data_IF_843935702673
#
_entry.id   IF_843935702673
#
_cell.length_a   1.000
_cell.length_b   1.000
_cell.length_c   1.000
_cell.angle_alpha   90.00
_cell.angle_beta   90.00
_cell.angle_gamma   90.00
#
_symmetry.space_group_name_H-M   'P 1'
#
loop_
_entity.id
_entity.type
_entity.pdbx_description
1 polymer ?
#
# COMPACT_ATOMS: atom_id res chain seq x y z
N UNK A 1 4.62 -12.55 19.20
CA UNK A 1 4.00 -12.26 20.38
C UNK A 1 2.64 -12.62 19.31
N UNK A 2 1.88 -13.47 20.00
CA UNK A 2 0.69 -14.06 19.65
C UNK A 2 -0.44 -14.48 20.74
N UNK A 3 -1.40 -14.03 20.10
CA UNK A 3 -2.77 -13.75 20.72
C UNK A 3 -3.98 -14.11 19.84
N UNK A 4 -4.84 -14.90 21.33
CA UNK A 4 -6.04 -15.88 20.22
C UNK A 4 -7.27 -16.14 21.36
N UNK A 5 -8.71 -15.28 20.73
CA UNK A 5 -9.96 -15.42 21.12
C UNK A 5 -10.54 -16.48 20.46
N UNK A 6 -11.70 -16.70 21.06
CA UNK A 6 -12.94 -17.74 20.76
C UNK A 6 -13.34 -16.76 19.62
N UNK A 7 -13.69 -16.94 18.05
CA UNK A 7 -14.51 -16.24 17.85
C UNK A 7 -15.81 -16.36 17.76
N UNK A 8 -16.82 -15.36 17.45
CA UNK A 8 -18.29 -15.36 17.53
C UNK A 8 -18.90 -16.56 16.66
N UNK A 9 -18.00 -16.99 15.76
CA UNK A 9 -18.61 -18.25 14.85
C UNK A 9 -18.21 -19.59 15.36
N UNK A 10 -18.32 -20.63 15.23
CA UNK A 10 -17.97 -21.63 15.34
C UNK A 10 -16.47 -22.51 14.32
N UNK A 11 -16.26 -21.52 13.68
CA UNK A 11 -14.82 -21.66 12.53
C UNK A 11 -13.89 -20.76 12.12
N UNK A 12 -14.24 -19.69 13.27
CA UNK A 12 -13.74 -18.21 13.48
C UNK A 12 -12.60 -17.81 14.71
N UNK A 13 -11.42 -18.18 14.68
CA UNK A 13 -10.65 -17.50 15.82
C UNK A 13 -10.32 -16.47 15.50
N UNK A 14 -10.25 -15.21 16.68
CA UNK A 14 -9.97 -13.88 16.43
C UNK A 14 -8.43 -14.03 17.16
N UNK A 15 -7.59 -14.38 16.00
CA UNK A 15 -6.17 -14.67 16.20
C UNK A 15 -5.09 -13.25 15.90
N UNK A 16 -4.22 -12.54 16.52
CA UNK A 16 -3.52 -11.93 16.32
C UNK A 16 -2.16 -12.18 16.16
N UNK A 17 -0.97 -11.71 15.78
CA UNK A 17 0.28 -12.13 15.20
C UNK A 17 1.20 -10.93 15.03
N UNK A 18 2.28 -10.88 16.10
CA UNK A 18 3.01 -9.90 15.40
C UNK A 18 4.25 -10.31 15.51
N UNK A 19 4.73 -10.12 13.94
CA UNK A 19 6.02 -10.46 13.85
C UNK A 19 7.05 -9.73 13.54
N UNK A 20 8.15 -9.93 12.73
CA UNK A 20 9.25 -8.40 12.64
C UNK A 20 8.83 -7.48 11.43
N UNK A 21 8.20 -8.74 10.49
CA UNK A 21 7.47 -7.80 9.32
C UNK A 21 6.49 -6.60 9.52
N UNK A 22 5.48 -7.37 10.85
CA UNK A 22 3.97 -6.61 10.84
C UNK A 22 5.10 -5.58 11.76
N UNK A 23 6.02 -5.72 12.37
CA UNK A 23 6.09 -4.62 13.51
C UNK A 23 6.49 -3.63 12.76
N UNK A 24 7.39 -3.84 11.86
CA UNK A 24 8.07 -2.81 11.10
C UNK A 24 7.32 -2.05 9.66
N UNK A 25 5.65 -2.74 9.45
CA UNK A 25 4.85 -2.01 8.62
C UNK A 25 3.85 -1.10 9.59
N UNK A 26 3.57 -1.57 11.22
CA UNK A 26 2.74 -0.75 12.02
C UNK A 26 4.01 0.23 12.19
N UNK A 27 5.03 0.35 12.82
CA UNK A 27 6.11 1.43 12.95
C UNK A 27 6.15 2.51 11.61
N UNK A 28 6.28 2.02 10.75
CA UNK A 28 5.97 2.96 9.46
C UNK A 28 4.26 3.84 9.48
N UNK A 29 3.02 3.00 9.60
CA UNK A 29 2.27 3.31 9.45
C UNK A 29 2.01 4.42 10.80
N UNK A 30 2.31 4.07 12.03
CA UNK A 30 2.12 5.06 13.49
C UNK A 30 3.10 6.20 13.16
N UNK A 31 4.43 6.10 12.54
CA UNK A 31 4.93 7.66 12.38
C UNK A 31 4.31 8.38 11.13
N UNK A 32 4.00 7.99 10.19
CA UNK A 32 3.08 8.56 9.18
C UNK A 32 1.38 9.15 9.96
N UNK A 33 1.11 8.15 10.63
CA UNK A 33 -0.60 8.63 11.13
C UNK A 33 -0.27 9.82 12.24
N UNK A 34 0.91 9.54 13.15
CA UNK A 34 1.43 10.71 14.13
C UNK A 34 1.90 12.59 12.79
N UNK A 35 2.24 12.19 11.82
CA UNK A 35 2.63 13.13 11.25
C UNK A 35 1.28 13.69 10.40
N UNK A 36 0.37 12.96 10.08
CA UNK A 36 -0.96 13.23 9.22
C UNK A 36 -1.91 13.89 10.18
N UNK A 37 -2.09 13.42 11.31
CA UNK A 37 -2.87 13.92 12.27
C UNK A 37 -2.39 15.15 12.79
N UNK A 38 -0.86 15.57 12.92
CA UNK A 38 -0.25 17.05 13.54
C UNK A 38 -0.87 17.86 12.19
N UNK A 39 -0.77 17.67 10.85
CA UNK A 39 -1.00 18.51 9.83
C UNK A 39 -2.23 18.40 9.65
N UNK A 40 -2.98 17.33 10.00
CA UNK A 40 -4.65 18.08 9.73
C UNK A 40 -5.05 18.98 11.30
N UNK A 41 -4.35 19.17 11.91
CA UNK A 41 -4.87 20.02 12.90
C UNK A 41 -5.34 21.78 12.41
N UNK A 42 -4.38 21.83 11.24
CA UNK A 42 -4.95 23.36 10.61
C UNK A 42 -5.30 22.83 9.48
N UNK A 43 -4.84 21.72 8.83
CA UNK A 43 -5.64 21.38 7.67
C UNK A 43 -7.09 21.10 7.27
N UNK A 44 -7.89 20.26 8.29
CA UNK A 44 -8.98 20.23 8.09
C UNK A 44 -10.34 21.46 8.07
N UNK A 45 -9.67 22.46 8.39
CA UNK A 45 -10.85 23.94 8.32
C UNK A 45 -11.11 24.24 7.12
N UNK A 46 -10.19 23.14 6.09
CA UNK A 46 -11.25 23.35 4.79
C UNK A 46 -12.16 22.88 4.58
N UNK A 47 -12.39 21.30 4.94
CA UNK A 47 -12.95 20.59 5.19
C UNK A 47 -14.35 20.26 6.43
N UNK A 48 -14.62 21.75 6.59
CA UNK A 48 -15.64 22.30 7.61
C UNK A 48 -17.11 22.06 7.57
N UNK A 49 -17.25 22.17 6.22
CA UNK A 49 -18.90 21.68 5.51
C UNK A 49 -18.64 19.80 5.46
N UNK A 50 -17.72 19.75 5.04
CA UNK A 50 -17.75 17.74 5.41
C UNK A 50 -17.95 17.34 6.66
N UNK A 51 -17.67 18.10 7.87
CA UNK A 51 -17.57 17.80 9.13
C UNK A 51 -16.52 17.09 9.78
N UNK A 52 -15.82 17.76 10.59
CA UNK A 52 -14.24 17.64 11.06
C UNK A 52 -14.46 16.14 11.57
N UNK A 53 -15.42 15.61 12.27
CA UNK A 53 -15.53 14.47 13.42
C UNK A 53 -15.97 13.31 12.63
N UNK A 54 -16.41 13.45 11.19
CA UNK A 54 -16.81 12.21 10.18
C UNK A 54 -15.26 12.22 9.77
N UNK A 55 -14.66 13.05 8.96
CA UNK A 55 -13.14 12.86 8.63
C UNK A 55 -12.17 11.97 9.59
N UNK A 56 -12.53 12.59 11.01
CA UNK A 56 -11.75 11.85 11.98
C UNK A 56 -12.34 10.73 12.49
N UNK A 57 -13.58 10.02 12.72
CA UNK A 57 -13.71 9.05 12.76
C UNK A 57 -13.19 7.57 11.75
N UNK A 58 -13.18 8.22 10.55
CA UNK A 58 -13.29 7.43 9.31
C UNK A 58 -11.30 7.11 9.32
N UNK A 59 -10.74 8.50 9.66
CA UNK A 59 -9.52 8.41 8.86
C UNK A 59 -8.47 7.76 9.90
N UNK A 60 -9.58 7.50 11.66
CA UNK A 60 -8.90 6.70 12.67
C UNK A 60 -9.24 5.20 12.15
N UNK A 61 -10.63 5.46 12.06
CA UNK A 61 -11.25 3.42 11.60
C UNK A 61 -10.53 3.05 10.22
N UNK A 62 -9.65 3.67 9.28
CA UNK A 62 -9.10 3.53 8.29
C UNK A 62 -7.05 3.04 8.92
N UNK A 63 -6.77 4.22 10.38
CA UNK A 63 -5.33 3.39 10.35
C UNK A 63 -5.86 2.28 11.37
N UNK A 64 -6.72 1.88 11.94
CA UNK A 64 -6.74 1.02 12.86
C UNK A 64 -7.19 -0.71 11.89
N UNK A 65 -7.56 -0.39 11.11
CA UNK A 65 -8.00 -1.67 9.80
C UNK A 65 -6.60 -1.79 9.20
N UNK A 66 -5.69 -0.45 8.88
CA UNK A 66 -4.71 -0.93 8.34
C UNK A 66 -3.91 -2.39 9.23
N UNK A 67 -3.63 -1.08 10.83
CA UNK A 67 -2.71 -2.19 11.33
C UNK A 67 -3.18 -3.69 12.02
N UNK A 68 -4.85 -3.58 12.11
CA UNK A 68 -6.07 -5.20 12.22
C UNK A 68 -5.23 -5.99 11.04
N UNK A 69 -5.20 -5.86 9.98
CA UNK A 69 -4.88 -5.91 9.10
C UNK A 69 -3.82 -6.83 8.89
N UNK A 70 -2.42 -6.28 9.36
CA UNK A 70 -1.45 -6.36 9.55
C UNK A 70 -1.21 -7.50 10.42
N UNK A 71 -1.80 -7.50 12.04
CA UNK A 71 -1.95 -8.47 12.58
C UNK A 71 -2.67 -9.63 12.60
N UNK A 72 -3.51 -9.62 11.53
CA UNK A 72 -4.48 -10.93 11.39
C UNK A 72 -3.83 -12.00 11.48
N UNK A 73 -4.18 -13.22 11.95
CA UNK A 73 -3.71 -14.13 11.71
C UNK A 73 -4.79 -15.39 11.41
N UNK A 74 -5.47 -14.97 10.72
CA UNK A 74 -6.56 -15.48 10.61
C UNK A 74 -7.43 -15.34 9.29
N UNK A 75 -7.53 -16.12 8.22
CA UNK A 75 -8.04 -15.84 6.48
C UNK A 75 -9.17 -14.73 6.80
N UNK A 76 -10.30 -15.02 7.44
CA UNK A 76 -11.63 -14.41 7.62
C UNK A 76 -11.47 -13.02 8.03
N UNK A 77 -10.68 -12.89 9.62
CA UNK A 77 -10.25 -11.57 9.97
C UNK A 77 -9.38 -10.58 9.32
N UNK A 78 -8.28 -11.37 8.53
CA UNK A 78 -7.49 -11.01 7.70
C UNK A 78 -8.14 -10.29 6.39
N UNK A 79 -9.33 -10.89 5.81
CA UNK A 79 -10.27 -10.28 4.84
C UNK A 79 -11.54 -9.26 5.49
N UNK A 80 -12.01 -9.13 6.53
CA UNK A 80 -13.24 -8.05 7.43
C UNK A 80 -12.00 -7.08 7.13
N UNK A 81 -11.06 -7.26 7.89
CA UNK A 81 -10.05 -5.98 8.42
C UNK A 81 -9.76 -5.24 6.78
N UNK A 82 -9.31 -6.24 6.04
CA UNK A 82 -8.83 -5.47 4.46
C UNK A 82 -10.07 -4.93 3.66
N UNK A 83 -11.27 -5.58 3.77
CA UNK A 83 -12.21 -5.09 3.32
C UNK A 83 -12.46 -3.56 3.93
N UNK A 84 -12.58 -3.63 4.95
CA UNK A 84 -12.82 -2.35 6.10
C UNK A 84 -11.95 -1.22 5.71
N UNK A 85 -10.62 -1.49 5.98
CA UNK A 85 -9.61 -0.64 5.33
C UNK A 85 -10.22 -0.28 3.84
N UNK A 86 -11.08 -0.57 3.17
CA UNK A 86 -10.81 -0.28 1.70
C UNK A 86 -12.14 0.57 1.29
N UNK A 87 -13.20 0.20 2.57
CA UNK A 87 -14.64 0.95 2.70
C UNK A 87 -14.37 2.10 3.83
N UNK A 88 -13.34 2.58 4.47
CA UNK A 88 -12.72 3.43 5.24
C UNK A 88 -12.04 4.63 4.07
N UNK A 89 -11.35 3.88 3.55
CA UNK A 89 -10.27 4.92 2.61
C UNK A 89 -11.11 5.41 1.21
N UNK A 90 -12.11 4.81 1.20
CA UNK A 90 -13.13 4.89 -0.06
C UNK A 90 -13.94 6.50 0.02
N UNK A 91 -14.67 6.29 1.60
CA UNK A 91 -15.12 7.36 1.86
C UNK A 91 -14.31 8.76 2.41
N UNK A 92 -13.43 8.83 2.93
CA UNK A 92 -12.13 9.57 2.66
C UNK A 92 -12.18 10.31 1.50
N UNK A 93 -11.71 9.47 0.46
CA UNK A 93 -11.51 9.72 -1.07
C UNK A 93 -12.71 10.40 -1.58
N UNK A 94 -14.06 10.00 -1.37
CA UNK A 94 -14.96 11.13 -1.88
C UNK A 94 -15.87 12.27 -0.68
N UNK A 95 -15.02 12.34 0.20
CA UNK A 95 -15.79 13.74 1.28
C UNK A 95 -16.04 14.86 0.48
N UNK A 96 -15.08 15.09 -0.34
CA UNK A 96 -15.86 16.28 -1.24
C UNK A 96 -16.84 16.36 -2.13
N UNK A 97 -17.34 15.03 -2.00
CA UNK A 97 -18.05 15.21 -2.91
C UNK A 97 -18.60 15.73 -4.37
N UNK A 98 -17.38 15.98 -5.07
CA UNK A 98 -17.40 16.25 -6.41
C UNK A 98 -17.51 15.15 -7.21
N UNK A 99 -18.02 15.62 -8.86
CA UNK A 99 -17.87 14.68 -9.48
C UNK A 99 -16.72 13.93 -9.90
N UNK A 100 -15.47 14.73 -9.95
CA UNK A 100 -14.27 14.27 -9.80
C UNK A 100 -13.94 12.78 -8.40
N UNK A 101 -14.32 13.35 -7.63
CA UNK A 101 -14.18 12.53 -6.62
C UNK A 101 -14.98 11.52 -6.17
N UNK A 102 -16.05 11.55 -6.49
CA UNK A 102 -17.21 10.28 -6.74
C UNK A 102 -17.09 9.72 -8.04
N UNK A 103 -16.01 10.05 -9.29
CA UNK A 103 -15.61 8.79 -10.50
C UNK A 103 -14.34 8.16 -9.81
N UNK A 104 -13.50 9.23 -9.22
CA UNK A 104 -12.01 8.53 -8.75
C UNK A 104 -12.15 7.93 -7.46
N UNK A 105 -13.18 7.72 -6.44
CA UNK A 105 -13.48 6.84 -5.59
C UNK A 105 -14.12 5.53 -5.89
N UNK A 106 -14.97 5.94 -6.86
CA UNK A 106 -16.03 4.78 -7.84
C UNK A 106 -14.73 3.81 -8.39
N UNK A 107 -13.83 4.57 -9.22
CA UNK A 107 -13.27 3.48 -9.95
C UNK A 107 -12.13 2.44 -8.50
N UNK A 108 -11.71 3.38 -7.47
CA UNK A 108 -10.82 2.90 -6.72
C UNK A 108 -11.37 1.92 -5.94
N UNK A 109 -12.97 1.92 -5.62
CA UNK A 109 -13.58 1.06 -5.10
C UNK A 109 -13.89 -0.65 -5.82
N UNK A 110 -14.38 -0.19 -7.16
CA UNK A 110 -14.25 -1.55 -8.39
C UNK A 110 -12.94 -2.28 -8.20
N UNK A 111 -11.90 -1.37 -8.06
CA UNK A 111 -10.44 -1.90 -8.44
C UNK A 111 -10.34 -2.69 -7.13
N UNK A 112 -10.38 -1.69 -5.70
CA UNK A 112 -10.00 -3.08 -4.68
C UNK A 112 -10.99 -3.80 -4.41
N UNK A 113 -12.48 -4.08 -4.83
CA UNK A 113 -13.07 -5.15 -4.69
C UNK A 113 -12.67 -6.52 -5.28
N UNK A 114 -12.23 -5.98 -6.97
CA UNK A 114 -11.48 -6.93 -7.68
C UNK A 114 -10.21 -7.61 -6.75
N UNK A 115 -9.63 -6.98 -6.79
CA UNK A 115 -8.32 -7.67 -5.75
C UNK A 115 -8.63 -8.48 -4.30
N UNK A 116 -9.79 -7.43 -3.79
CA UNK A 116 -10.13 -8.29 -2.56
C UNK A 116 -10.98 -9.74 -2.78
N UNK A 117 -11.65 -10.26 -3.86
CA UNK A 117 -12.15 -11.44 -4.67
C UNK A 117 -11.12 -12.21 -4.94
N UNK A 118 -9.75 -11.91 -5.75
CA UNK A 118 -8.94 -12.75 -5.74
C UNK A 118 -8.11 -12.71 -4.49
N UNK A 119 -7.89 -12.21 -3.60
CA UNK A 119 -7.27 -12.75 -2.08
C UNK A 119 -8.12 -13.48 -1.26
N UNK A 120 -9.64 -13.00 -1.55
CA UNK A 120 -10.46 -14.41 -0.81
C UNK A 120 -10.60 -15.54 -1.96
N UNK A 121 -10.21 -15.53 -3.02
CA UNK A 121 -10.49 -17.15 -3.94
C UNK A 121 -8.93 -17.25 -3.59
N UNK A 122 -7.50 -16.82 -3.61
CA UNK A 122 -6.35 -17.48 -2.91
C UNK A 122 -6.70 -18.19 -1.80
N UNK A 123 -7.30 -17.44 -0.83
CA UNK A 123 -7.09 -17.79 0.81
C UNK A 123 -8.27 -19.28 1.03
N UNK A 124 -9.12 -19.12 0.01
CA UNK A 124 -10.47 -20.37 0.10
C UNK A 124 -9.96 -21.40 -0.96
N UNK A 125 -9.19 -21.54 -1.60
CA UNK A 125 -8.15 -22.22 -2.45
C UNK A 125 -7.38 -23.20 -1.41
N UNK A 126 -6.22 -22.39 -0.21
CA UNK A 126 -5.84 -22.87 0.65
C UNK A 126 -6.54 -23.67 2.04
N UNK A 127 -7.74 -23.02 1.83
CA UNK A 127 -8.61 -22.91 2.84
C UNK A 127 -9.27 -24.97 2.64
N UNK A 128 -9.41 -24.49 1.46
CA UNK A 128 -9.98 -26.08 0.84
C UNK A 128 -8.80 -27.22 0.99
N UNK A 129 -7.80 -27.03 1.01
CA UNK A 129 -6.48 -27.56 1.35
C UNK A 129 -6.80 -28.29 2.33
N UNK A 130 -6.72 -27.57 3.47
CA UNK A 130 -6.49 -27.83 4.86
C UNK A 130 -7.26 -28.18 5.84
N UNK A 131 -8.51 -27.86 5.03
CA UNK A 131 -10.14 -27.71 6.20
C UNK A 131 -9.95 -26.40 6.93
N UNK A 132 -9.42 -25.21 7.11
CA UNK A 132 -9.21 -24.25 8.67
C UNK A 132 -9.08 -23.11 7.13
N UNK A 133 -9.52 -21.71 8.31
CA UNK A 133 -9.27 -20.93 7.65
C UNK A 133 -8.01 -20.02 8.75
N UNK A 134 -7.39 -20.72 9.60
CA UNK A 134 -6.31 -20.93 10.42
C UNK A 134 -5.18 -20.22 9.35
N UNK A 135 -4.48 -19.68 9.69
CA UNK A 135 -3.20 -19.05 8.83
C UNK A 135 -1.74 -20.39 9.26
N UNK A 136 -2.07 -20.96 10.44
CA UNK A 136 -1.13 -21.94 10.77
C UNK A 136 -1.40 -23.05 10.37
N UNK A 137 -2.46 -23.30 9.96
CA UNK A 137 -2.72 -24.26 8.98
C UNK A 137 -2.30 -24.76 7.01
N UNK A 138 -2.22 -22.97 7.12
CA UNK A 138 -1.61 -22.74 5.73
C UNK A 138 -0.27 -23.28 5.72
N UNK A 139 0.40 -22.07 7.26
CA UNK A 139 1.92 -22.36 7.22
C UNK A 139 2.41 -23.88 7.63
N UNK A 140 1.92 -25.04 7.91
CA UNK A 140 2.31 -25.99 8.07
C UNK A 140 2.19 -27.23 7.01
N UNK A 141 0.95 -26.85 6.28
CA UNK A 141 0.85 -27.75 4.95
C UNK A 141 1.67 -27.78 4.12
N UNK A 142 1.70 -29.28 3.54
CA UNK A 142 2.60 -29.01 1.70
C UNK A 142 1.57 -28.88 0.87
N UNK A 143 1.58 -27.67 0.14
CA UNK A 143 0.05 -27.45 -0.99
C UNK A 143 1.01 -28.11 -2.00
N UNK A 144 -0.35 -28.79 -2.81
CA UNK A 144 0.17 -29.56 -4.32
C UNK A 144 0.42 -28.25 -5.08
N UNK A 145 1.68 -28.54 -5.67
CA UNK A 145 2.12 -27.48 -6.14
C UNK A 145 1.15 -26.92 -7.27
N UNK A 146 0.20 -26.99 -7.72
CA UNK A 146 -0.92 -26.08 -8.42
C UNK A 146 -2.31 -25.54 -7.73
N UNK A 147 -1.56 -25.93 -6.52
CA UNK A 147 -2.70 -25.02 -5.79
C UNK A 147 -2.18 -24.51 -4.99
N UNK A 148 -1.00 -24.47 -4.81
CA UNK A 148 -0.02 -23.36 -4.35
C UNK A 148 0.20 -22.73 -5.60
N UNK A 149 0.63 -22.88 -6.82
CA UNK A 149 0.54 -22.08 -8.08
C UNK A 149 -1.05 -20.89 -8.13
N UNK A 150 -1.77 -21.31 -8.18
CA UNK A 150 -2.88 -20.67 -8.01
C UNK A 150 -3.05 -19.88 -6.91
N UNK A 151 -2.54 -20.40 -5.69
CA UNK A 151 -2.59 -19.42 -4.76
C UNK A 151 -1.98 -18.26 -4.78
N UNK A 152 -0.83 -18.49 -4.66
CA UNK A 152 -0.03 -17.06 -5.05
C UNK A 152 -0.28 -16.32 -6.22
N UNK A 153 -0.32 -16.87 -7.15
CA UNK A 153 -1.35 -15.58 -8.52
C UNK A 153 -2.30 -14.93 -8.19
N UNK A 154 -3.51 -15.58 -7.66
CA UNK A 154 -4.59 -15.00 -7.52
C UNK A 154 -4.21 -14.30 -5.90
N UNK A 155 -3.43 -14.49 -4.95
CA UNK A 155 -2.75 -13.09 -4.30
C UNK A 155 -1.69 -12.03 -4.68
N UNK A 156 -0.68 -12.55 -5.22
CA UNK A 156 -0.05 -11.40 -6.15
C UNK A 156 -1.09 -10.45 -7.08
N UNK A 157 -1.82 -10.78 -7.94
CA UNK A 157 -2.71 -9.59 -8.57
C UNK A 157 -3.75 -9.38 -7.91
N UNK A 158 -4.15 -10.16 -6.71
CA UNK A 158 -5.43 -9.32 -5.59
C UNK A 158 -4.37 -8.25 -4.99
N UNK A 159 -3.95 -8.20 -3.99
CA UNK A 159 -2.21 -7.93 -3.23
C UNK A 159 -2.10 -6.76 -4.64
N UNK A 160 -1.84 -6.96 -5.34
CA UNK A 160 -0.98 -6.11 -6.34
C UNK A 160 -2.15 -5.31 -6.47
N UNK A 161 -2.98 -5.25 -6.97
CA UNK A 161 -4.68 -4.50 -7.69
C UNK A 161 -4.08 -3.28 -6.18
N UNK A 162 -4.09 -4.13 -4.76
CA UNK A 162 -4.08 -2.97 -3.56
C UNK A 162 -3.10 -2.16 -3.73
N UNK A 163 -2.07 -2.38 -3.58
CA UNK A 163 -0.95 -1.99 -3.94
C UNK A 163 -0.65 -0.53 -5.59
N UNK A 164 -1.53 -0.92 -6.57
CA UNK A 164 -1.23 -0.13 -7.12
C UNK A 164 -0.45 -0.63 -8.65
N UNK A 165 0.06 -1.76 -9.00
CA UNK A 165 0.91 -1.98 -9.70
C UNK A 165 0.37 -1.98 -11.16
N UNK A 166 0.86 -2.07 -11.89
CA UNK A 166 0.32 -2.78 -13.89
C UNK A 166 0.00 -3.85 -13.77
N UNK A 167 -1.05 -3.89 -14.34
CA UNK A 167 -2.17 -3.07 -14.98
C UNK A 167 -3.08 -3.03 -13.68
N UNK A 168 -3.05 -2.77 -12.79
CA UNK A 168 -4.12 -2.88 -11.74
C UNK A 168 -3.79 -1.22 -10.82
N UNK A 169 -3.08 -0.03 -11.82
CA UNK A 169 -2.71 0.92 -11.20
C UNK A 169 -3.32 2.02 -11.76
N UNK A 170 -4.48 2.08 -12.15
CA UNK A 170 -5.53 3.38 -12.46
C UNK A 170 -6.05 3.87 -11.78
N UNK A 171 -6.44 3.05 -10.39
CA UNK A 171 -6.76 4.18 -9.67
C UNK A 171 -6.65 4.79 -8.80
N UNK A 172 -5.10 4.73 -8.62
CA UNK A 172 -4.47 5.61 -7.93
C UNK A 172 -4.36 7.32 -8.30
N UNK A 173 -3.99 7.23 -9.42
CA UNK A 173 -3.76 9.00 -9.84
C UNK A 173 -5.21 9.71 -10.32
N UNK A 174 -6.44 8.69 -10.05
CA UNK A 174 -7.71 9.41 -9.83
C UNK A 174 -7.81 9.62 -8.57
N UNK A 175 -7.77 8.76 -7.47
CA UNK A 175 -8.33 8.41 -6.07
C UNK A 175 -7.07 9.42 -5.12
N UNK A 176 -6.13 9.39 -5.40
CA UNK A 176 -5.26 10.77 -4.86
C UNK A 176 -5.62 12.25 -4.97
N UNK A 177 -5.91 12.75 -5.92
CA UNK A 177 -6.07 13.83 -6.42
C UNK A 177 -7.57 14.12 -6.01
N UNK A 178 -8.43 12.74 -5.66
CA UNK A 178 -9.30 13.47 -4.90
C UNK A 178 -9.31 13.56 -3.35
N UNK A 179 -8.84 12.54 -3.15
CA UNK A 179 -8.84 12.75 -1.07
C UNK A 179 -8.24 14.09 -1.07
N UNK A 180 -8.03 13.99 0.32
CA UNK A 180 -7.64 14.95 1.61
C UNK A 180 -6.23 14.80 1.36
N UNK A 181 -4.96 15.86 1.52
CA UNK A 181 -3.81 15.27 1.23
C UNK A 181 -2.80 14.63 2.44
N UNK A 182 -3.85 14.52 3.64
CA UNK A 182 -2.66 13.79 4.94
C UNK A 182 -3.34 12.46 4.92
N UNK A 183 -4.57 12.50 3.44
CA UNK A 183 -5.28 11.22 3.45
C UNK A 183 -4.19 10.55 2.41
N UNK A 184 -4.39 11.20 1.19
CA UNK A 184 -3.15 10.62 0.51
C UNK A 184 -1.87 10.10 0.99
N UNK A 185 -0.92 10.60 1.78
CA UNK A 185 -0.32 10.28 2.45
C UNK A 185 -0.41 9.25 3.03
N UNK A 186 -1.11 9.33 3.93
CA UNK A 186 -1.39 7.67 4.58
C UNK A 186 -1.92 6.70 3.51
N UNK A 187 -2.79 6.94 2.56
CA UNK A 187 -3.10 5.80 1.66
C UNK A 187 -1.24 5.23 0.65
N UNK A 188 -0.64 6.51 0.31
CA UNK A 188 0.84 6.12 -0.37
C UNK A 188 1.51 5.63 0.22
N UNK A 189 1.88 6.08 2.16
CA UNK A 189 2.58 5.66 2.64
C UNK A 189 2.78 4.40 3.06
N UNK A 190 1.31 4.32 3.88
CA UNK A 190 0.59 2.93 4.47
C UNK A 190 0.05 2.42 3.74
N UNK A 191 -0.97 2.25 3.21
CA UNK A 191 -2.20 1.21 2.67
C UNK A 191 -1.73 0.73 1.59
N UNK A 192 -0.67 1.51 0.33
CA UNK A 192 -0.31 0.55 -0.41
C UNK A 192 0.45 -0.36 0.10
N UNK A 193 1.53 -0.08 0.80
CA UNK A 193 2.37 -1.62 1.22
C UNK A 193 2.00 -2.49 1.89
N UNK A 194 0.49 -2.54 2.40
CA UNK A 194 -0.31 -3.53 2.86
C UNK A 194 -0.31 -4.60 1.91
N UNK A 195 -0.53 -4.15 0.60
CA UNK A 195 -0.53 -5.11 -0.69
C UNK A 195 0.97 -5.87 -0.66
N UNK A 196 2.16 -5.02 -0.86
CA UNK A 196 3.74 -6.02 -0.78
C UNK A 196 3.11 -6.74 0.79
N UNK A 197 2.66 -6.42 1.41
CA UNK A 197 2.60 -6.80 3.02
C UNK A 197 2.20 -8.04 2.70
N UNK A 198 0.87 -8.55 2.19
CA UNK A 198 0.10 -9.60 1.46
C UNK A 198 1.12 -10.35 0.56
N UNK A 199 1.57 -10.38 -0.30
CA UNK A 199 2.19 -11.08 -1.09
C UNK A 199 3.54 -11.58 -0.66
N UNK A 200 4.16 -10.74 0.22
CA UNK A 200 5.42 -11.35 1.04
C UNK A 200 4.97 -12.55 2.29
N UNK A 201 3.77 -12.00 2.97
CA UNK A 201 2.79 -13.32 3.73
C UNK A 201 2.56 -14.30 3.35
N UNK A 202 1.97 -14.31 1.70
CA UNK A 202 1.29 -15.09 0.89
C UNK A 202 2.88 -16.36 0.45
N UNK A 203 3.50 -15.42 -0.11
CA UNK A 203 4.82 -16.54 -0.47
C UNK A 203 5.56 -16.93 0.40
N UNK A 204 6.62 -16.46 1.52
CA UNK A 204 7.45 -16.61 2.55
C UNK A 204 6.66 -17.11 3.55
N UNK A 205 5.56 -16.97 3.96
CA UNK A 205 4.79 -17.19 5.40
C UNK A 205 3.95 -18.76 5.31
N UNK A 206 2.71 -18.13 4.37
CA UNK A 206 1.68 -19.17 4.63
C UNK A 206 2.11 -20.29 3.30
N UNK A 207 2.84 -19.97 2.27
CA UNK A 207 3.49 -20.77 1.05
C UNK A 207 4.84 -21.46 1.43
N UNK A 208 5.26 -21.49 2.73
CA UNK A 208 6.77 -21.31 2.93
C UNK A 208 6.98 -22.94 2.97
N UNK A 209 5.75 -23.51 3.54
CA UNK A 209 5.85 -25.32 3.37
C UNK A 209 5.95 -26.17 1.94
N UNK A 210 5.46 -25.08 1.03
CA UNK A 210 5.16 -25.95 0.12
C UNK A 210 6.34 -25.45 -0.65
N UNK A 211 7.43 -24.82 -0.84
CA UNK A 211 8.27 -24.35 -1.49
C UNK A 211 7.87 -23.29 -2.77
N UNK A 212 9.31 -22.33 -2.93
CA UNK A 212 8.53 -21.70 -3.83
C UNK A 212 9.09 -22.14 -5.36
N UNK A 213 8.38 -21.39 -6.52
CA UNK A 213 8.85 -22.04 -7.90
C UNK A 213 9.28 -20.36 -7.98
N UNK A 214 10.67 -20.55 -9.10
CA UNK A 214 11.82 -19.29 -9.57
C UNK A 214 10.97 -18.56 -10.18
N UNK A 215 9.57 -19.64 -11.07
CA UNK A 215 8.91 -18.89 -11.89
C UNK A 215 7.89 -17.63 -10.97
N UNK A 216 7.45 -18.08 -10.07
CA UNK A 216 7.11 -16.80 -9.28
C UNK A 216 7.56 -15.45 -8.91
N UNK A 217 9.07 -15.52 -8.80
CA UNK A 217 9.94 -14.54 -8.61
C UNK A 217 10.09 -13.72 -9.23
N UNK A 218 10.22 -14.95 -11.09
CA UNK A 218 10.43 -14.01 -12.20
C UNK A 218 9.30 -12.95 -12.87
N UNK A 219 8.49 -13.41 -12.61
CA UNK A 219 6.70 -12.81 -12.87
C UNK A 219 6.91 -11.84 -11.84
N UNK A 220 7.14 -11.80 -10.81
CA UNK A 220 6.96 -10.56 -9.94
C UNK A 220 8.26 -9.56 -10.19
N UNK A 221 9.61 -9.86 -10.81
CA UNK A 221 10.40 -9.23 -10.94
C UNK A 221 9.89 -8.45 -12.83
N UNK A 222 9.42 -9.07 -13.35
CA UNK A 222 8.74 -8.38 -14.40
C UNK A 222 7.36 -7.42 -14.31
N UNK A 223 7.00 -7.69 -13.40
CA UNK A 223 5.83 -7.07 -13.19
C UNK A 223 5.93 -5.47 -12.76
N UNK A 224 7.32 -5.86 -11.62
CA UNK A 224 8.07 -4.92 -11.40
C UNK A 224 8.43 -3.79 -12.02
N UNK A 225 9.50 -4.45 -13.35
CA UNK A 225 10.43 -3.76 -14.08
C UNK A 225 9.60 -2.90 -14.77
N UNK A 226 7.94 -3.53 -15.33
CA UNK A 226 6.72 -2.59 -16.05
C UNK A 226 6.36 -2.21 -15.32
N UNK A 227 5.77 -1.84 -14.09
CA UNK A 227 5.25 -0.78 -12.80
C UNK A 227 6.34 0.16 -12.90
N UNK A 228 7.77 -0.02 -12.87
CA UNK A 228 8.52 1.12 -12.45
C UNK A 228 8.60 1.80 -13.57
N UNK A 229 8.85 1.41 -14.59
CA UNK A 229 9.23 2.19 -15.94
C UNK A 229 8.19 2.88 -16.78
N UNK A 230 6.65 2.18 -16.24
CA UNK A 230 5.67 3.17 -17.20
C UNK A 230 5.25 3.72 -16.08
N UNK A 231 5.32 3.44 -14.61
CA UNK A 231 4.76 4.35 -13.34
C UNK A 231 5.68 6.14 -14.10
N UNK A 232 6.85 5.74 -14.59
CA UNK A 232 7.80 7.36 -14.84
C UNK A 232 7.40 7.72 -16.53
N UNK A 233 6.91 7.05 -17.11
CA UNK A 233 6.47 7.22 -18.86
C UNK A 233 5.54 8.43 -17.97
N UNK A 234 4.27 7.74 -17.10
CA UNK A 234 2.93 8.69 -17.21
C UNK A 234 3.17 9.11 -16.41
N UNK A 235 3.91 9.57 -15.52
CA UNK A 235 4.08 10.68 -14.10
C UNK A 235 4.54 12.30 -15.18
N UNK A 236 5.59 11.85 -15.94
CA UNK A 236 6.17 12.54 -17.03
C UNK A 236 4.88 13.70 -17.67
N UNK A 237 3.93 13.10 -18.11
CA UNK A 237 2.93 13.66 -19.05
C UNK A 237 1.85 14.30 -18.27
N UNK A 238 2.08 14.25 -16.43
CA UNK A 238 0.89 14.70 -15.98
C UNK A 238 1.02 16.28 -15.32
N UNK A 239 0.28 16.99 -15.60
CA UNK A 239 0.10 18.59 -15.37
C UNK A 239 -0.31 18.98 -13.55
N UNK A 240 -1.24 17.84 -13.11
CA UNK A 240 -1.61 18.02 -11.48
C UNK A 240 -0.56 17.07 -10.73
N UNK A 241 -0.10 18.19 -9.88
CA UNK A 241 0.86 17.64 -8.88
C UNK A 241 0.45 16.22 -8.07
N UNK A 242 -1.05 16.20 -7.86
CA UNK A 242 -0.94 15.05 -6.87
C UNK A 242 -1.01 13.61 -7.79
N UNK A 243 -1.77 14.07 -9.01
CA UNK A 243 -1.29 13.12 -10.07
C UNK A 243 -0.10 12.09 -10.16
N UNK A 244 0.56 13.27 -10.82
CA UNK A 244 1.99 13.06 -10.52
C UNK A 244 3.04 12.68 -9.94
N UNK A 245 2.62 12.88 -8.33
CA UNK A 245 3.04 11.98 -7.53
C UNK A 245 2.31 10.89 -6.80
N UNK A 246 0.95 10.14 -7.82
CA UNK A 246 0.40 9.06 -7.79
C UNK A 246 0.80 8.07 -8.76
N UNK A 247 1.53 8.46 -9.54
CA UNK A 247 1.89 7.41 -10.59
C UNK A 247 3.54 7.86 -10.27
N UNK A 248 4.42 8.50 -9.37
CA UNK A 248 5.71 7.96 -8.68
C UNK A 248 5.44 7.02 -7.79
N UNK A 249 4.14 6.73 -7.41
CA UNK A 249 3.66 5.63 -6.65
C UNK A 249 3.60 4.56 -7.00
N UNK A 250 3.18 3.89 -8.16
CA UNK A 250 2.86 3.01 -9.06
C UNK A 250 4.74 2.67 -9.44
N UNK A 251 5.67 3.67 -10.00
CA UNK A 251 6.92 3.44 -9.93
C UNK A 251 7.43 3.02 -8.97
N UNK A 252 7.33 3.99 -7.87
CA UNK A 252 8.08 3.18 -6.41
C UNK A 252 7.40 1.48 -5.70
N UNK A 253 6.24 1.40 -5.76
CA UNK A 253 5.92 0.28 -6.00
C UNK A 253 6.57 -1.02 -7.07
N UNK A 254 6.99 0.02 -7.97
CA UNK A 254 7.64 -1.56 -9.02
C UNK A 254 8.77 -1.95 -8.78
N UNK A 255 9.47 -0.72 -8.00
CA UNK A 255 10.64 -0.96 -7.78
C UNK A 255 10.73 -1.97 -5.95
N UNK A 256 10.04 -1.86 -5.21
CA UNK A 256 9.64 -2.71 -3.99
C UNK A 256 9.47 -3.96 -4.40
N UNK A 257 8.56 -4.41 -5.73
CA UNK A 257 8.75 -5.70 -6.55
C UNK A 257 9.77 -5.97 -6.59
N UNK A 258 10.46 -5.43 -7.85
CA UNK A 258 11.81 -6.15 -7.87
C UNK A 258 12.71 -6.40 -7.00
N UNK A 259 13.06 -5.52 -5.96
CA UNK A 259 13.68 -6.57 -4.54
C UNK A 259 12.85 -7.78 -3.87
N UNK A 260 11.40 -7.63 -3.95
CA UNK A 260 10.60 -8.37 -3.46
C UNK A 260 10.59 -9.96 -4.23
N UNK A 261 10.75 -9.66 -5.82
CA UNK A 261 11.05 -10.58 -6.70
C UNK A 261 12.19 -11.64 -6.43
N UNK A 262 13.01 -10.48 -6.91
CA UNK A 262 14.59 -11.05 -6.51
C UNK A 262 14.79 -11.87 -5.01
N UNK A 263 13.88 -11.42 -3.81
CA UNK A 263 14.06 -12.45 -3.01
C UNK A 263 13.59 -13.94 -3.36
N UNK A 264 11.75 -14.01 -3.86
CA UNK A 264 11.18 -14.70 -3.86
C UNK A 264 12.32 -15.79 -4.97
N UNK A 265 12.31 -15.33 -5.85
CA UNK A 265 13.43 -16.21 -6.80
C UNK A 265 14.65 -16.41 -6.17
N UNK A 266 15.46 -16.27 -5.28
CA UNK A 266 16.43 -16.68 -4.72
C UNK A 266 16.15 -17.60 -3.82
N UNK A 267 15.00 -17.62 -2.81
CA UNK A 267 14.35 -18.75 -1.82
C UNK A 267 14.17 -19.78 -2.88
N UNK A 268 13.20 -19.45 -3.88
CA UNK A 268 13.06 -20.44 -4.78
C UNK A 268 14.07 -21.87 -5.37
N UNK A 269 15.07 -20.83 -5.65
CA UNK A 269 16.45 -20.91 -6.43
C UNK A 269 17.46 -22.04 -5.30
N UNK A 270 17.18 -21.86 -3.69
CA UNK A 270 18.54 -22.23 -3.05
C UNK A 270 19.45 -21.52 -3.04
N UNK A 271 19.14 -19.87 -2.60
CA UNK A 271 20.41 -19.19 -2.78
C UNK A 271 19.72 -18.07 -2.15
N UNK A 272 20.10 -18.85 -0.58
CA UNK A 272 19.56 -17.69 0.83
C UNK A 272 20.57 -16.48 0.90
N UNK A 273 21.30 -16.40 0.27
CA UNK A 273 21.95 -15.30 0.00
C UNK A 273 21.08 -14.07 -0.82
N UNK A 274 20.87 -14.46 -1.60
CA UNK A 274 20.17 -13.46 -2.82
C UNK A 274 18.62 -13.10 -2.56
N UNK A 275 18.10 -14.18 -1.63
CA UNK A 275 16.91 -13.98 -0.82
C UNK A 275 17.04 -12.88 0.00
N UNK A 276 17.75 -12.73 0.74
CA UNK A 276 17.95 -11.73 1.82
C UNK A 276 18.37 -10.44 1.36
N UNK A 277 18.71 -10.33 0.56
CA UNK A 277 19.45 -9.30 0.07
C UNK A 277 18.37 -8.47 -0.99
N UNK A 278 17.62 -9.41 -1.76
CA UNK A 278 16.16 -8.97 -2.22
C UNK A 278 15.39 -8.56 -1.16
N UNK A 279 14.75 -9.07 -0.36
CA UNK A 279 13.94 -8.49 0.54
C UNK A 279 14.44 -7.93 1.24
N UNK A 280 15.68 -7.46 1.78
CA UNK A 280 16.60 -6.29 2.45
C UNK A 280 16.05 -5.44 1.31
N UNK A 281 16.59 -5.18 -0.01
CA UNK A 281 16.30 -3.92 -0.81
C UNK A 281 15.13 -3.69 -1.07
N UNK A 282 14.06 -4.55 -0.92
CA UNK A 282 12.71 -4.37 -1.42
C UNK A 282 11.68 -3.45 -0.29
N UNK A 283 12.24 -4.16 1.14
CA UNK A 283 11.96 -3.42 2.24
C UNK A 283 12.25 -2.36 2.90
N UNK A 284 13.58 -2.32 2.59
CA UNK A 284 14.35 -0.69 2.49
C UNK A 284 13.53 0.39 2.00
N UNK A 285 13.62 0.29 0.46
CA UNK A 285 13.07 1.07 -0.41
C UNK A 285 11.25 1.23 0.17
N UNK A 286 10.77 0.11 0.37
CA UNK A 286 9.32 0.43 1.18
C UNK A 286 9.66 1.18 2.03
N UNK A 287 10.29 1.53 3.27
CA UNK A 287 10.27 2.31 4.23
C UNK A 287 10.89 3.37 3.83
N UNK A 288 11.60 3.63 2.47
CA UNK A 288 12.14 5.33 2.33
C UNK A 288 11.17 5.42 1.55
N UNK A 289 10.24 5.39 0.65
CA UNK A 289 9.09 5.74 -0.08
C UNK A 289 8.09 5.89 0.67
N UNK A 290 7.41 5.47 1.81
CA UNK A 290 6.72 5.67 2.90
C UNK A 290 7.02 6.85 3.23
N UNK A 291 8.45 7.42 3.59
CA UNK A 291 8.85 8.54 4.19
C UNK A 291 8.78 9.91 3.26
N UNK A 292 8.90 9.63 1.86
CA UNK A 292 9.47 10.68 1.02
C UNK A 292 8.41 11.16 0.25
N UNK A 293 7.32 9.68 0.17
CA UNK A 293 5.97 10.69 -0.15
C UNK A 293 4.82 10.89 0.84
N UNK A 294 5.28 10.10 1.57
CA UNK A 294 4.11 11.60 2.85
C UNK A 294 4.97 12.71 2.98
N UNK A 295 5.95 13.03 3.18
CA UNK A 295 6.50 14.26 2.76
C UNK A 295 5.95 15.18 1.68
N UNK A 296 6.16 14.86 0.79
CA UNK A 296 5.62 15.30 -0.84
C UNK A 296 4.17 15.36 -0.90
N UNK A 297 3.50 14.36 -0.44
CA UNK A 297 2.46 14.23 -0.49
C UNK A 297 1.35 15.80 0.61
N UNK A 298 1.90 16.12 1.50
CA UNK A 298 1.10 17.01 2.60
C UNK A 298 2.15 18.31 2.00
N UNK A 299 3.14 18.33 1.46
CA UNK A 299 3.85 19.62 0.22
C UNK A 299 3.08 20.08 -0.59
N UNK A 300 2.38 18.78 -1.20
CA UNK A 300 1.32 19.08 -2.36
C UNK A 300 0.20 19.48 -1.56
N UNK A 301 -0.49 19.51 -0.40
CA UNK A 301 -1.50 19.63 0.41
C UNK A 301 -1.49 21.03 0.76
N UNK A 302 -0.24 21.88 1.33
CA UNK A 302 0.59 22.82 1.64
C UNK A 302 0.41 23.85 0.35
N UNK A 303 0.87 23.48 -0.52
CA UNK A 303 1.03 24.07 -2.02
C UNK A 303 -0.89 24.28 -2.62
N UNK A 304 -1.74 23.50 -2.28
CA UNK A 304 -3.28 23.64 -2.59
C UNK A 304 -3.44 24.50 -1.58
N UNK A 305 -3.58 24.57 -0.79
CA UNK A 305 -3.87 25.27 0.33
C UNK A 305 -3.58 26.94 0.14
N UNK A 306 -2.19 26.64 -0.20
CA UNK A 306 -1.74 28.43 -0.36
C UNK A 306 -2.15 29.03 -1.68
N UNK A 307 -2.50 28.00 -2.65
CA UNK A 307 -2.72 28.72 -3.86
C UNK A 307 -4.02 28.10 -4.56
N UNK A 308 -4.67 27.97 -4.12
CA UNK A 308 -6.22 27.11 -4.85
C UNK A 308 -5.95 25.87 -5.55
N UNK A 309 -5.23 25.94 -6.26
CA UNK A 309 -4.85 25.07 -7.31
C UNK A 309 -3.64 23.75 -7.33
N UNK A 310 -3.84 22.57 -8.03
CA UNK A 310 -2.42 21.79 -8.00
C UNK A 310 -2.22 21.96 -9.96
N UNK A 311 -2.49 22.62 -10.29
CA UNK A 311 -1.97 22.57 -12.19
C UNK A 311 -0.83 23.30 -12.06
N UNK A 312 0.08 22.50 -12.38
CA UNK A 312 1.47 22.80 -12.03
C UNK A 312 1.92 23.95 -13.08
N UNK A 313 1.23 24.01 -14.53
CA UNK A 313 1.69 24.43 -15.36
C UNK A 313 1.27 26.46 -14.87
N UNK A 314 1.04 26.81 -13.59
CA UNK A 314 0.05 27.97 -13.40
C UNK A 314 0.93 28.26 -12.47
N UNK A 315 1.71 27.28 -11.81
CA UNK A 315 2.34 27.54 -10.44
C UNK A 315 3.74 28.09 -11.02
N UNK A 316 4.21 29.13 -10.31
CA UNK A 316 5.79 29.57 -10.09
C UNK A 316 6.00 30.58 -8.49
N UNK A 317 7.35 30.80 -9.00
CA UNK A 317 7.72 31.67 -7.81
C UNK A 317 7.93 30.95 -6.26
N UNK A 318 7.10 29.42 -6.10
CA UNK A 318 6.23 29.61 -4.90
C UNK A 318 7.58 29.05 -3.83
N UNK A 319 9.07 29.19 -3.56
CA UNK A 319 9.51 28.96 -3.06
C UNK A 319 10.12 30.49 -1.99
N UNK A 320 9.47 31.74 -2.69
CA UNK A 320 10.12 33.18 -2.26
C UNK A 320 8.79 33.21 -1.18
N UNK A 321 7.73 32.65 -1.36
CA UNK A 321 6.18 33.11 -0.33
C UNK A 321 5.69 31.67 0.51
N UNK A 322 6.69 30.52 0.12
CA UNK A 322 6.37 28.90 0.89
C UNK A 322 7.92 28.49 1.27
N UNK A 323 8.90 29.44 1.79
CA UNK A 323 10.61 28.75 1.83
C UNK A 323 10.65 27.63 2.30
N UNK A 324 9.28 27.52 3.73
CA UNK A 324 10.01 26.03 4.43
C UNK A 324 9.16 25.09 3.38
N UNK A 325 8.39 25.36 2.83
CA UNK A 325 7.77 24.25 1.96
C UNK A 325 8.04 23.40 0.65
N UNK A 326 8.83 24.57 0.27
CA UNK A 326 9.78 24.63 -0.67
C UNK A 326 10.99 23.69 -0.25
N UNK A 327 11.65 23.76 0.67
CA UNK A 327 12.90 23.17 1.18
C UNK A 327 12.31 21.53 1.33
N UNK A 328 11.40 21.36 2.20
CA UNK A 328 11.09 20.00 2.32
C UNK A 328 10.84 19.66 1.18
N UNK A 329 9.89 20.11 -0.03
CA UNK A 329 9.63 19.54 -0.93
C UNK A 329 10.61 19.09 -2.23
N UNK A 330 11.81 19.84 -1.75
CA UNK A 330 13.07 19.72 -2.47
C UNK A 330 13.71 18.25 -2.03
N UNK A 331 14.12 18.71 -0.74
CA UNK A 331 14.35 17.38 -0.27
C UNK A 331 13.72 16.40 -0.55
N UNK A 332 12.18 15.73 -0.68
CA UNK A 332 11.33 14.76 -1.06
C UNK A 332 11.93 14.75 -2.73
N UNK A 333 11.59 15.34 -3.40
CA UNK A 333 12.16 15.52 -4.35
C UNK A 333 13.35 14.87 -5.09
N UNK A 334 14.56 14.97 -4.35
CA UNK A 334 15.73 15.03 -4.46
C UNK A 334 16.16 13.46 -3.94
N UNK A 335 15.39 13.19 -2.61
CA UNK A 335 15.22 11.72 -2.10
C UNK A 335 14.63 10.35 -2.97
N UNK A 336 13.37 10.89 -3.46
CA UNK A 336 12.47 9.73 -4.76
C UNK A 336 13.28 9.81 -5.87
N UNK A 337 14.10 10.92 -6.51
CA UNK A 337 15.08 10.43 -7.16
C UNK A 337 16.14 10.09 -6.98
N UNK A 338 16.92 9.53 -6.24
CA UNK A 338 17.63 8.86 -5.46
C UNK A 338 19.03 9.35 -6.03
N UNK A 339 19.26 10.74 -5.54
CA UNK A 339 20.19 11.53 -5.56
C UNK A 339 21.07 11.14 -4.20
N UNK A 340 22.52 10.66 -4.12
CA UNK A 340 22.92 10.79 -2.63
C UNK A 340 23.43 11.79 -2.19
N UNK A 341 23.44 11.85 -0.87
CA UNK A 341 23.26 10.89 0.36
C UNK A 341 21.89 10.36 0.76
N UNK A 342 20.45 10.96 0.45
CA UNK A 342 19.54 10.93 0.72
C UNK A 342 19.00 9.72 0.62
N UNK A 343 17.89 8.99 1.06
CA UNK A 343 17.25 7.92 1.79
C UNK A 343 16.95 6.93 0.15
N UNK A 344 16.34 7.75 -0.55
CA UNK A 344 16.06 6.74 -1.93
C UNK A 344 17.13 6.54 -2.83
N UNK A 345 18.56 6.15 -2.64
CA UNK A 345 19.75 6.12 -3.21
C UNK A 345 19.91 4.61 -3.06
#
# INVERSE_FOLDING_TARGET
>A
TYASWIGPMPFTNFTLLLNPLAGLLIAVIAALAFVAWLYGLSYFDEYYEAGIGVIGFFMNLFIASMNLVILADNAFWFLVFFELMSLTSYVLVIIDRTEASLKGGFLYLIMAHIGFLMIACSFFAMASATGSLEFEAFRTHAFAPGIATLAFALAFFGFGAKAGMVPFHSWLPQAHPAAPSNVSALMSGGMIKIGIFGICKVCFDLLGAAGGEVGWGVLVIVIGAVSSVLGVVYALGEHDLKSLLAYHSVENIGIILLGVGVGIYGWAADLPWLAAIGLLAGLYHLVNHAMFKGLLFLGAGSVLHATGTRNMEVLGGLAKVMPITAVCFLIGSLAISAIPPLNGF
#
